data_IF_023925858774
#
_entry.id   IF_023925858774
#
_cell.length_a   1.000
_cell.length_b   1.000
_cell.length_c   1.000
_cell.angle_alpha   90.00
_cell.angle_beta   90.00
_cell.angle_gamma   90.00
#
_symmetry.space_group_name_H-M   'P 1'
#
loop_
_entity.id
_entity.type
_entity.pdbx_description
1 polymer ?
#
# COMPACT_ATOMS: atom_id res chain seq x y z
N UNK A 1 24.49 -5.18 11.13
CA UNK A 1 22.93 -4.98 10.99
C UNK A 1 22.45 -3.96 9.89
N UNK A 2 22.01 -4.14 8.69
CA UNK A 2 21.59 -2.91 8.08
C UNK A 2 20.01 -2.25 9.19
N UNK A 3 20.69 -1.07 9.41
CA UNK A 3 20.08 -0.23 10.04
C UNK A 3 18.32 -0.12 9.03
N UNK A 4 17.38 0.09 9.97
CA UNK A 4 15.84 0.21 8.97
C UNK A 4 16.32 1.63 8.80
N UNK A 5 15.70 2.40 7.28
CA UNK A 5 15.72 3.55 6.84
C UNK A 5 14.76 4.08 7.58
N UNK A 6 14.55 5.34 7.92
CA UNK A 6 13.80 6.37 9.11
C UNK A 6 12.56 6.34 8.77
N UNK A 7 12.20 6.52 7.20
CA UNK A 7 10.83 6.61 7.17
C UNK A 7 9.87 5.44 7.40
N UNK A 8 10.80 4.14 6.97
CA UNK A 8 10.27 2.85 6.72
C UNK A 8 9.58 2.45 8.47
N UNK A 9 10.82 2.75 9.07
CA UNK A 9 10.55 2.52 10.61
C UNK A 9 9.70 3.37 11.04
N UNK A 10 9.62 4.27 10.77
CA UNK A 10 8.44 5.31 11.08
C UNK A 10 7.05 4.93 10.62
N UNK A 11 6.67 4.68 9.43
CA UNK A 11 5.51 3.89 9.29
C UNK A 11 4.63 3.18 9.71
N UNK A 12 6.17 2.30 9.74
CA UNK A 12 5.88 0.78 10.31
C UNK A 12 5.63 0.83 12.34
N UNK A 13 6.17 2.02 12.76
CA UNK A 13 5.90 2.24 14.21
C UNK A 13 4.50 2.69 13.99
N UNK A 14 3.85 3.66 13.63
CA UNK A 14 2.93 4.42 13.40
C UNK A 14 1.44 3.17 13.24
N UNK A 15 1.84 2.66 12.07
CA UNK A 15 0.76 1.35 11.90
C UNK A 15 0.41 0.34 12.53
N UNK A 16 1.59 -0.16 13.39
CA UNK A 16 1.35 -1.48 14.49
C UNK A 16 1.29 -0.31 16.29
N UNK A 17 1.21 1.51 16.01
CA UNK A 17 0.85 1.78 17.07
C UNK A 17 -1.10 2.41 16.90
N UNK A 18 -1.17 2.46 15.86
CA UNK A 18 -2.73 2.62 15.34
C UNK A 18 -3.22 1.55 15.36
N UNK A 19 -2.54 0.28 14.88
CA UNK A 19 -3.52 -1.20 15.22
C UNK A 19 -3.61 -1.62 16.61
N UNK A 20 -2.61 -1.34 17.69
CA UNK A 20 -2.93 -1.23 18.99
C UNK A 20 -3.79 -0.72 19.36
N UNK A 21 -3.88 0.67 19.22
CA UNK A 21 -5.00 1.54 19.28
C UNK A 21 -6.27 0.85 19.33
N UNK A 22 -6.11 0.39 17.62
CA UNK A 22 -7.85 -0.25 17.40
C UNK A 22 -8.50 -1.63 18.56
N UNK A 23 -6.85 -2.35 18.47
CA UNK A 23 -7.46 -3.50 19.32
C UNK A 23 -7.70 -3.20 21.00
N UNK A 24 -7.24 -2.12 21.37
CA UNK A 24 -7.59 -1.59 22.88
C UNK A 24 -8.98 -0.91 23.01
N UNK A 25 -9.67 -0.45 22.11
CA UNK A 25 -10.47 0.10 21.90
C UNK A 25 -12.03 -0.41 21.03
N UNK A 26 -11.87 -1.82 20.84
CA UNK A 26 -12.43 -2.59 19.88
C UNK A 26 -13.89 -2.84 20.54
N UNK A 27 -14.19 -2.80 21.79
CA UNK A 27 -14.86 -3.23 22.94
C UNK A 27 -15.53 -1.36 22.96
N UNK A 28 -15.07 -0.72 22.52
CA UNK A 28 -15.93 0.55 22.78
C UNK A 28 -16.59 1.36 21.48
N UNK A 29 -16.62 0.18 20.63
CA UNK A 29 -17.96 0.38 19.25
C UNK A 29 -16.79 1.36 18.83
N UNK A 30 -16.23 0.68 17.18
CA UNK A 30 -16.21 1.74 16.14
C UNK A 30 -15.76 3.21 15.89
N UNK A 31 -14.93 3.36 17.16
CA UNK A 31 -14.65 5.44 17.19
C UNK A 31 -13.77 5.42 16.26
N UNK A 32 -12.53 4.12 16.04
CA UNK A 32 -11.06 4.67 15.18
C UNK A 32 -11.53 4.34 13.49
N UNK A 33 -12.06 2.98 13.13
CA UNK A 33 -12.24 2.78 12.07
C UNK A 33 -13.67 3.89 11.51
N UNK A 34 -14.82 4.44 12.22
CA UNK A 34 -15.86 5.09 11.53
C UNK A 34 -14.71 6.56 11.36
N UNK A 35 -13.35 7.17 12.43
CA UNK A 35 -13.22 8.17 11.85
C UNK A 35 -11.76 8.34 10.82
N UNK A 36 -11.58 7.68 11.22
CA UNK A 36 -10.00 7.04 10.07
C UNK A 36 -10.27 5.56 8.90
N UNK A 37 -11.16 5.30 8.81
CA UNK A 37 -11.07 4.07 7.56
C UNK A 37 -12.29 5.06 6.65
N UNK A 38 -11.77 4.92 5.36
CA UNK A 38 -12.26 5.20 4.21
C UNK A 38 -13.55 4.63 4.02
N UNK A 39 -14.45 5.53 3.64
CA UNK A 39 -15.98 5.33 3.43
C UNK A 39 -15.87 6.29 1.71
N UNK A 40 -17.01 4.99 1.55
CA UNK A 40 -17.92 5.71 0.26
C UNK A 40 -17.90 7.24 0.57
N UNK A 41 -18.28 8.00 -0.91
CA UNK A 41 -18.77 9.39 -0.95
C UNK A 41 -19.95 9.41 -0.34
N UNK A 42 -20.62 8.88 -0.82
CA UNK A 42 -22.32 8.88 -0.46
C UNK A 42 -22.35 8.70 0.99
N UNK A 43 -21.49 8.07 1.83
CA UNK A 43 -21.37 7.09 3.41
C UNK A 43 -21.56 9.14 4.01
N UNK A 44 -22.71 9.03 5.12
CA UNK A 44 -22.36 10.19 6.07
C UNK A 44 -21.20 10.08 6.90
N UNK A 45 -20.35 9.32 7.19
CA UNK A 45 -19.64 8.79 7.80
C UNK A 45 -18.10 9.05 6.85
N UNK A 46 -18.41 9.42 5.74
CA UNK A 46 -17.20 10.20 4.42
C UNK A 46 -16.53 11.50 5.06
N UNK A 47 -15.42 11.43 5.38
CA UNK A 47 -14.51 12.76 5.56
C UNK A 47 -13.02 12.77 4.65
N UNK A 48 -12.74 13.88 4.13
CA UNK A 48 -11.65 13.77 3.30
C UNK A 48 -10.50 13.60 3.69
N UNK A 49 -9.97 13.55 5.47
CA UNK A 49 -8.76 13.29 6.13
C UNK A 49 -8.81 11.43 5.76
N UNK A 50 -10.15 11.13 5.42
CA UNK A 50 -9.75 9.36 5.39
C UNK A 50 -9.01 8.34 4.20
N UNK A 51 -8.76 9.82 3.28
CA UNK A 51 -7.40 9.57 1.95
C UNK A 51 -6.56 9.61 2.63
N UNK A 52 -5.45 9.83 3.83
CA UNK A 52 -4.49 9.52 4.40
C UNK A 52 -4.57 8.54 5.76
N UNK A 53 -5.74 8.63 6.69
CA UNK A 53 -5.63 7.98 7.57
C UNK A 53 -6.13 6.90 7.28
N UNK A 54 -6.76 5.96 6.51
CA UNK A 54 -7.04 4.77 6.40
C UNK A 54 -5.93 3.69 6.22
N UNK A 55 -4.73 4.32 5.49
CA UNK A 55 -3.22 3.44 5.19
C UNK A 55 -2.34 2.99 6.44
N UNK A 56 -3.16 3.66 7.43
CA UNK A 56 -2.32 3.62 8.96
C UNK A 56 -3.67 2.43 9.84
N UNK A 57 -5.04 2.17 9.30
CA UNK A 57 -5.65 1.09 10.00
C UNK A 57 -5.77 -0.19 9.20
N UNK A 58 -5.75 -1.16 9.86
CA UNK A 58 -5.58 -2.84 9.34
C UNK A 58 -6.58 -3.36 10.02
N UNK A 59 -7.55 -4.55 9.45
CA UNK A 59 -8.88 -5.05 9.14
C UNK A 59 -8.42 -6.37 10.28
N UNK A 60 -7.14 -6.98 10.12
CA UNK A 60 -6.76 -7.90 11.19
C UNK A 60 -5.26 -8.40 11.59
N UNK A 61 -4.78 -9.26 12.44
CA UNK A 61 -3.43 -9.33 12.94
C UNK A 61 -2.77 -9.23 10.55
N UNK A 62 -3.19 -10.55 10.03
CA UNK A 62 -2.29 -11.02 9.03
C UNK A 62 -2.59 -9.69 7.94
N UNK A 63 -3.51 -9.16 7.85
CA UNK A 63 -3.36 -7.66 7.73
C UNK A 63 -2.36 -6.67 7.59
N UNK A 64 -2.09 -6.31 8.40
CA UNK A 64 -1.11 -5.82 9.43
C UNK A 64 0.14 -6.34 8.79
N UNK A 65 0.47 -7.48 9.58
CA UNK A 65 1.81 -8.61 9.16
C UNK A 65 2.25 -8.76 7.44
N UNK A 66 1.35 -8.48 6.80
CA UNK A 66 1.70 -8.79 5.05
C UNK A 66 2.16 -7.53 4.81
N UNK A 67 1.42 -6.21 5.42
CA UNK A 67 1.66 -5.07 4.87
C UNK A 67 3.14 -4.72 5.52
N UNK A 68 3.25 -4.55 6.79
CA UNK A 68 4.05 -4.41 7.72
C UNK A 68 5.64 -5.12 6.99
N UNK A 69 5.57 -6.05 6.55
CA UNK A 69 6.40 -7.36 5.95
C UNK A 69 6.71 -7.06 4.82
N UNK A 70 6.09 -7.20 3.95
CA UNK A 70 6.11 -6.08 2.66
C UNK A 70 6.80 -4.75 2.45
N UNK A 71 6.54 -3.97 3.49
CA UNK A 71 7.10 -2.63 3.71
C UNK A 71 8.68 -2.98 4.05
N UNK A 72 8.64 -3.21 5.06
CA UNK A 72 10.16 -4.15 5.05
C UNK A 72 11.35 -4.17 4.60
N UNK A 73 10.54 -4.98 3.09
CA UNK A 73 11.16 -5.67 2.83
C UNK A 73 11.47 -4.55 1.31
N UNK A 74 10.75 -4.00 0.92
CA UNK A 74 10.79 -3.06 -0.67
C UNK A 74 10.82 -1.65 -0.16
N UNK A 75 10.54 -1.17 0.82
CA UNK A 75 10.89 0.34 1.34
C UNK A 75 11.67 0.94 1.56
N UNK A 76 12.82 0.16 2.63
CA UNK A 76 14.57 0.64 2.64
C UNK A 76 15.24 0.57 1.13
N UNK A 77 14.68 -0.27 0.20
CA UNK A 77 15.90 0.02 -1.04
C UNK A 77 15.37 0.90 -1.69
N UNK A 78 13.85 1.44 -2.42
CA UNK A 78 13.57 2.52 -2.71
C UNK A 78 13.81 4.19 -1.45
N UNK A 79 14.04 3.77 -0.38
CA UNK A 79 14.34 5.10 0.92
C UNK A 79 15.70 5.51 0.70
N UNK A 80 16.36 4.14 0.71
CA UNK A 80 18.29 4.38 0.34
C UNK A 80 17.95 4.93 -0.95
N UNK A 81 17.35 4.61 -2.21
CA UNK A 81 17.50 5.11 -3.58
C UNK A 81 17.22 6.80 -3.61
N UNK A 82 16.15 6.90 -2.93
CA UNK A 82 15.87 8.36 -3.33
C UNK A 82 15.36 9.42 -2.51
N UNK A 83 15.77 8.71 -1.16
CA UNK A 83 16.23 9.91 0.21
C UNK A 83 14.73 9.68 0.74
N UNK A 84 14.71 9.93 2.19
CA UNK A 84 13.62 9.77 3.24
C UNK A 84 12.53 10.67 2.45
N UNK A 85 12.67 11.85 2.09
CA UNK A 85 11.45 13.00 1.72
C UNK A 85 10.71 12.42 0.51
N UNK A 86 11.60 12.04 -0.21
CA UNK A 86 11.29 11.60 -1.84
C UNK A 86 10.22 10.15 -1.61
N UNK A 87 10.94 9.54 -1.00
CA UNK A 87 10.11 8.03 -0.57
C UNK A 87 9.03 8.52 0.47
N UNK A 88 8.64 9.42 1.32
CA UNK A 88 7.45 9.52 2.17
C UNK A 88 6.86 10.32 1.13
N UNK A 89 7.22 11.63 0.49
CA UNK A 89 6.11 12.04 -0.65
C UNK A 89 5.14 10.49 -1.49
N UNK A 90 6.66 9.83 -2.28
CA UNK A 90 5.96 8.40 -3.17
C UNK A 90 4.98 7.75 -2.16
N UNK A 91 5.21 7.26 -1.20
CA UNK A 91 3.86 6.13 -0.22
C UNK A 91 2.65 6.94 -0.04
N UNK A 92 2.81 8.22 0.36
CA UNK A 92 1.71 9.42 0.79
C UNK A 92 0.77 9.57 -0.34
N UNK A 93 1.24 10.07 -1.94
CA UNK A 93 0.56 9.54 -2.87
C UNK A 93 0.26 8.55 -3.68
N UNK A 94 0.93 7.40 -3.41
CA UNK A 94 0.28 6.39 -3.82
C UNK A 94 -0.76 5.88 -3.14
N UNK A 95 -0.53 6.02 -1.48
CA UNK A 95 -1.83 5.74 -0.93
C UNK A 95 -3.00 6.72 -0.93
N UNK A 96 -3.01 8.21 -1.37
CA UNK A 96 -4.04 8.55 -1.41
C UNK A 96 -4.27 8.33 -3.18
N UNK A 97 -4.14 8.18 -3.92
CA UNK A 97 -4.37 7.54 -5.51
C UNK A 97 -4.78 6.58 -5.38
N UNK A 98 -4.76 5.74 -4.63
CA UNK A 98 -5.33 4.36 -4.20
C UNK A 98 -6.69 4.31 -3.52
N UNK A 99 -6.46 5.18 -2.81
CA UNK A 99 -7.81 5.52 -1.91
C UNK A 99 -9.01 6.23 -3.06
N UNK A 100 -8.67 7.19 -3.58
CA UNK A 100 -9.17 8.27 -4.98
C UNK A 100 -9.81 6.76 -5.93
N UNK A 101 -9.29 5.77 -6.37
CA UNK A 101 -9.19 5.02 -7.01
C UNK A 101 -10.78 4.16 -6.72
N UNK A 102 -10.48 3.51 -5.37
CA UNK A 102 -11.11 2.90 -4.84
C UNK A 102 -12.77 3.73 -5.28
N UNK A 103 -12.67 4.87 -4.26
CA UNK A 103 -13.92 5.77 -4.00
C UNK A 103 -14.64 6.26 -5.27
N UNK A 104 -14.03 6.15 -6.95
CA UNK A 104 -14.87 6.40 -8.04
C UNK A 104 -15.04 5.22 -9.07
N UNK A 105 -13.98 4.23 -8.26
CA UNK A 105 -14.56 2.79 -9.35
C UNK A 105 -15.15 1.91 -8.52
N UNK A 106 -15.17 2.17 -7.38
CA UNK A 106 -16.32 0.63 -6.73
C UNK A 106 -16.92 1.39 -5.86
N UNK A 107 -18.33 2.57 -5.96
CA UNK A 107 -18.98 2.88 -5.15
C UNK A 107 -19.53 2.60 -3.90
N UNK A 108 -19.61 1.93 -4.34
CA UNK A 108 -20.48 0.29 -3.51
C UNK A 108 -19.59 -0.36 -2.19
N UNK A 109 -18.16 0.03 -1.95
CA UNK A 109 -17.66 -0.64 -0.96
C UNK A 109 -18.25 -0.50 0.33
N UNK A 110 -18.27 -1.02 1.17
CA UNK A 110 -18.28 -0.88 2.41
C UNK A 110 -17.38 0.28 3.71
N UNK A 111 -15.99 -0.57 3.61
CA UNK A 111 -14.98 0.66 4.29
C UNK A 111 -13.78 0.02 3.72
N UNK A 112 -12.51 1.00 3.07
CA UNK A 112 -11.09 0.52 3.03
C UNK A 112 -10.54 0.94 4.08
N UNK A 113 -9.46 0.51 4.46
CA UNK A 113 -8.31 -0.04 5.72
C UNK A 113 -7.08 -0.41 4.84
N UNK A 114 -5.64 -0.08 5.12
CA UNK A 114 -4.68 -0.75 4.87
C UNK A 114 -3.55 0.00 4.26
N UNK A 115 -2.26 -0.22 4.53
CA UNK A 115 -1.38 0.16 3.78
C UNK A 115 -0.89 -0.05 2.47
N UNK A 116 -2.19 -1.14 1.98
CA UNK A 116 -1.17 -2.18 0.94
C UNK A 116 -1.52 -1.35 0.02
N UNK A 117 -2.49 -0.57 -0.62
CA UNK A 117 -2.33 0.56 -2.09
C UNK A 117 -0.99 1.37 -1.89
N UNK A 118 -0.93 1.59 -0.85
CA UNK A 118 0.73 2.96 -0.83
C UNK A 118 1.67 1.76 -1.41
N UNK A 119 1.59 0.09 -0.58
CA UNK A 119 2.97 -0.55 -1.02
C UNK A 119 2.47 -1.16 -2.41
N UNK A 120 1.81 -1.45 -3.02
CA UNK A 120 1.44 -1.46 -4.51
C UNK A 120 1.99 -0.64 -5.27
N UNK A 121 2.07 0.25 -5.07
CA UNK A 121 2.65 1.35 -5.72
C UNK A 121 4.08 1.32 -5.56
N UNK A 122 4.83 1.06 -4.15
CA UNK A 122 6.30 0.70 -3.74
C UNK A 122 6.75 -0.57 -4.98
N UNK A 123 5.71 -1.46 -4.71
CA UNK A 123 6.54 -2.93 -5.57
C UNK A 123 6.02 -3.01 -6.64
N UNK A 124 5.65 -1.32 -7.72
CA UNK A 124 5.60 -1.64 -9.07
C UNK A 124 6.57 -0.57 -9.04
N UNK A 125 7.36 0.29 -8.62
CA UNK A 125 8.66 1.12 -8.44
C UNK A 125 9.45 0.17 -8.27
N UNK A 126 9.69 -1.04 -7.72
CA UNK A 126 10.44 -1.62 -7.27
C UNK A 126 10.88 -2.79 -8.68
N UNK A 127 9.33 -3.38 -8.72
CA UNK A 127 9.86 -4.17 -10.34
C UNK A 127 9.93 -3.89 -11.27
N UNK A 128 9.58 -1.96 -11.32
CA UNK A 128 10.35 -1.22 -12.42
C UNK A 128 11.64 -1.09 -12.57
N UNK A 129 12.49 -0.54 -11.48
CA UNK A 129 13.57 -0.11 -10.90
C UNK A 129 14.56 -1.69 -11.03
N UNK A 130 14.09 -3.06 -10.57
CA UNK A 130 14.88 -4.24 -10.11
C UNK A 130 14.10 -5.02 -11.01
N UNK A 131 13.84 -5.07 -12.00
CA UNK A 131 12.98 -6.25 -12.85
C UNK A 131 13.06 -7.55 -12.72
N UNK A 132 15.03 -7.75 -12.69
CA UNK A 132 15.64 -9.01 -12.87
C UNK A 132 16.36 -9.43 -11.11
N UNK A 133 15.89 -8.68 -9.89
CA UNK A 133 15.54 -9.40 -8.47
C UNK A 133 15.21 -10.33 -8.32
N UNK A 134 15.40 -11.51 -8.30
CA UNK A 134 14.71 -13.29 -7.49
C UNK A 134 14.00 -12.76 -6.23
N UNK A 135 13.11 -12.59 -6.46
CA UNK A 135 11.53 -12.74 -4.92
C UNK A 135 11.46 -13.98 -5.06
N UNK A 136 11.22 -14.55 -3.36
CA UNK A 136 10.40 -15.82 -3.16
C UNK A 136 9.11 -15.54 -2.16
N UNK A 137 8.14 -16.21 -2.26
CA UNK A 137 7.19 -16.13 -1.76
C UNK A 137 7.70 -16.50 -0.67
N UNK A 138 6.91 -16.35 0.76
CA UNK A 138 7.32 -16.33 2.00
C UNK A 138 7.30 -17.93 2.31
N UNK A 139 6.23 -19.05 1.55
CA UNK A 139 6.05 -20.51 1.41
C UNK A 139 6.26 -21.17 0.77
N UNK A 140 7.24 -20.46 -0.24
CA UNK A 140 7.10 -21.05 -2.25
C UNK A 140 8.78 -20.67 -2.02
N UNK A 141 9.64 -21.28 -2.05
CA UNK A 141 11.25 -21.66 -2.32
C UNK A 141 11.75 -21.62 -3.65
N UNK A 142 10.42 -21.01 -4.80
CA UNK A 142 10.87 -20.80 -6.11
C UNK A 142 11.18 -19.48 -6.33
N UNK A 143 12.64 -19.06 -6.77
CA UNK A 143 12.95 -17.93 -7.06
C UNK A 143 11.99 -17.01 -8.22
N UNK A 144 11.15 -16.11 -8.51
CA UNK A 144 10.66 -15.42 -9.33
C UNK A 144 10.96 -14.00 -9.15
N UNK A 145 11.50 -13.55 -10.69
CA UNK A 145 11.82 -12.38 -10.97
C UNK A 145 10.83 -11.10 -11.27
N UNK A 146 11.38 -10.27 -10.48
CA UNK A 146 10.02 -9.13 -9.94
C UNK A 146 8.91 -8.89 -10.72
N UNK A 147 10.11 -8.65 -11.95
CA UNK A 147 8.95 -7.96 -13.23
C UNK A 147 7.85 -9.17 -13.88
N UNK A 148 8.02 -10.60 -13.36
CA UNK A 148 6.56 -11.51 -13.64
C UNK A 148 6.12 -11.31 -11.91
N UNK A 149 6.40 -11.98 -11.26
CA UNK A 149 5.81 -12.13 -9.79
C UNK A 149 5.02 -10.59 -9.37
N UNK A 150 5.60 -9.08 -9.83
CA UNK A 150 4.62 -8.28 -9.01
C UNK A 150 3.69 -7.78 -9.90
N UNK A 151 4.00 -7.84 -11.08
CA UNK A 151 2.37 -7.80 -12.53
C UNK A 151 1.75 -8.95 -11.69
N UNK A 152 1.93 -10.32 -11.93
CA UNK A 152 1.00 -11.49 -10.99
C UNK A 152 0.28 -10.78 -10.32
N UNK A 153 0.59 -10.20 -8.87
CA UNK A 153 -0.11 -9.88 -8.38
C UNK A 153 -0.89 -9.14 -8.56
N UNK A 154 -0.63 -8.15 -9.36
CA UNK A 154 -1.32 -7.03 -9.75
C UNK A 154 -2.54 -7.58 -11.05
N UNK A 155 -2.77 -8.49 -11.59
CA UNK A 155 -2.99 -9.42 -12.51
C UNK A 155 -4.29 -10.11 -11.33
N UNK A 156 -3.78 -10.30 -10.75
CA UNK A 156 -4.83 -11.47 -9.50
C UNK A 156 -5.76 -10.73 -8.47
N UNK A 157 -5.42 -9.16 -8.39
CA UNK A 157 -5.81 -8.18 -7.90
C UNK A 157 -6.89 -7.60 -9.10
N UNK A 158 -6.79 -7.39 -9.74
CA UNK A 158 -7.91 -7.21 -11.21
C UNK A 158 -8.40 -8.33 -11.18
N UNK A 159 -8.46 -9.64 -11.40
CA UNK A 159 -9.24 -10.62 -11.40
C UNK A 159 -10.54 -10.54 -10.46
N UNK A 160 -9.80 -10.27 -8.63
CA UNK A 160 -10.53 -10.36 -7.91
C UNK A 160 -11.77 -8.92 -7.65
N UNK A 161 -11.27 -7.81 -8.46
CA UNK A 161 -11.90 -6.84 -8.31
C UNK A 161 -12.95 -7.13 -9.43
N UNK A 162 -13.02 -7.47 -10.71
CA UNK A 162 -14.04 -8.46 -11.39
C UNK A 162 -14.88 -9.84 -11.16
N UNK A 163 -14.47 -10.42 -10.51
CA UNK A 163 -14.86 -11.78 -9.90
C UNK A 163 -15.80 -11.48 -8.63
N UNK A 164 -15.87 -10.68 -7.97
CA UNK A 164 -16.65 -10.14 -6.76
C UNK A 164 -17.21 -11.10 -5.66
N UNK A 165 -15.98 -11.58 -5.35
CA UNK A 165 -15.94 -13.39 -4.93
C UNK A 165 -16.79 -13.09 -3.28
N UNK A 166 -18.02 -13.41 -3.11
CA UNK A 166 -18.27 -13.51 -1.60
C UNK A 166 -17.48 -13.38 -0.52
N UNK A 167 -17.54 -12.65 0.50
CA UNK A 167 -16.67 -12.78 1.75
C UNK A 167 -15.47 -11.82 1.48
N UNK A 168 -14.87 -11.69 -0.04
CA UNK A 168 -13.37 -11.04 -0.59
C UNK A 168 -13.56 -9.84 0.14
N UNK A 169 -13.20 -9.31 1.20
CA UNK A 169 -12.97 -8.05 1.72
C UNK A 169 -11.69 -6.95 1.20
N UNK A 170 -11.18 -7.96 0.00
CA UNK A 170 -9.67 -6.87 -0.50
C UNK A 170 -10.53 -5.98 -1.42
N UNK A 171 -10.06 -4.15 -0.67
CA UNK A 171 -10.15 -3.36 -1.98
C UNK A 171 -9.00 -3.34 -3.18
N UNK A 172 -9.60 -4.02 -3.99
CA UNK A 172 -9.00 -4.51 -5.32
C UNK A 172 -8.34 -3.13 -6.31
N UNK A 173 -9.31 -2.23 -5.97
CA UNK A 173 -9.34 -1.32 -7.41
C UNK A 173 -8.26 -0.24 -6.98
N UNK A 174 -7.98 -0.02 -4.82
CA UNK A 174 -7.00 0.63 -4.61
C UNK A 174 -5.59 -0.16 -4.58
N UNK A 175 -5.81 -1.35 -4.60
CA UNK A 175 -4.16 -1.80 -4.96
C UNK A 175 -4.07 -0.92 -6.12
N UNK A 176 -4.96 -1.79 -7.40
CA UNK A 176 -4.52 -0.98 -9.04
C UNK A 176 -4.50 0.42 -9.14
N UNK A 177 -4.95 1.00 -8.23
CA UNK A 177 -5.07 2.37 -8.68
C UNK A 177 -3.45 2.80 -7.94
N UNK A 178 -3.14 2.63 -6.58
CA UNK A 178 -1.75 2.87 -5.93
C UNK A 178 -1.04 2.02 -6.68
N UNK A 179 -0.68 0.48 -6.96
CA UNK A 179 0.25 0.20 -8.09
C UNK A 179 0.42 1.18 -9.45
N UNK A 180 -0.50 1.88 -10.21
CA UNK A 180 -0.97 2.64 -11.67
C UNK A 180 0.03 3.87 -10.64
N UNK A 181 -0.56 4.61 -9.60
CA UNK A 181 0.21 5.84 -9.66
C UNK A 181 1.64 5.80 -8.95
N UNK A 182 1.89 4.58 -8.41
CA UNK A 182 3.71 4.21 -8.20
C UNK A 182 4.72 4.09 -9.55
N UNK A 183 3.58 2.97 -10.28
CA UNK A 183 4.52 2.88 -12.03
C UNK A 183 4.68 4.38 -12.49
N UNK A 184 3.42 5.28 -12.73
CA UNK A 184 3.45 6.67 -13.54
C UNK A 184 4.68 7.34 -12.55
N UNK A 185 5.06 7.51 -11.26
CA UNK A 185 5.59 8.25 -10.69
C UNK A 185 7.03 7.94 -10.98
N UNK A 186 7.16 6.56 -10.94
CA UNK A 186 8.66 6.25 -11.01
C UNK A 186 9.08 6.38 -12.57
N UNK A 187 7.98 6.47 -13.76
CA UNK A 187 8.28 6.70 -14.69
C UNK A 187 8.39 8.33 -15.26
N UNK A 188 8.24 9.04 -14.56
CA UNK A 188 8.43 10.58 -14.54
C UNK A 188 9.22 10.82 -13.80
N UNK A 189 10.03 10.21 -12.48
CA UNK A 189 11.16 10.79 -11.71
C UNK A 189 12.61 10.37 -12.75
N UNK A 190 12.28 8.76 -13.31
CA UNK A 190 13.26 8.41 -14.15
C UNK A 190 13.94 9.30 -15.47
N UNK A 191 12.82 9.88 -15.91
CA UNK A 191 12.78 10.92 -16.99
C UNK A 191 13.66 12.23 -16.60
N UNK A 192 13.20 12.71 -15.79
CA UNK A 192 13.69 14.23 -14.80
C UNK A 192 15.03 13.84 -13.98
N UNK A 193 15.58 12.98 -13.40
CA UNK A 193 16.79 12.36 -12.93
C UNK A 193 17.67 11.68 -13.45
N UNK A 194 18.54 11.97 -14.90
CA UNK A 194 18.65 11.02 -15.55
C UNK A 194 20.16 11.58 -15.35
N UNK A 195 20.59 12.40 -15.04
CA UNK A 195 21.91 13.00 -14.60
C UNK A 195 22.07 12.61 -13.34
N UNK A 196 21.33 12.01 -12.43
CA UNK A 196 21.91 11.38 -10.87
C UNK A 196 21.95 10.22 -10.58
N UNK A 197 21.85 9.34 -11.64
CA UNK A 197 22.13 7.66 -11.71
C UNK A 197 23.31 7.39 -12.53
N UNK A 198 24.16 7.60 -12.89
CA UNK A 198 25.47 7.11 -13.13
C UNK A 198 26.62 8.11 -12.04
#
# INVERSE_FOLDING_TARGET
MRQLSPIVKNIIIANVLVFFAQFLFQDKGFLIERYGALFPLGSPFFRIWQLVTYMFLHGGLMHIFFNMFSLFIFGPILENLWGAKRFFNFYIICGIAAGVAQLFIDPNFDLAVGASGAIMGIMAAFAYLFPNTELMLMFIPVPIKAKYLIPGFMALDLFGAFARVDGDNVAHWAHLGGALAGFILVLIWNKTNRNTFY
#
